data_IF_449879788344
#
_entry.id   IF_449879788344
#
_cell.length_a   1.000
_cell.length_b   1.000
_cell.length_c   1.000
_cell.angle_alpha   90.00
_cell.angle_beta   90.00
_cell.angle_gamma   90.00
#
_symmetry.space_group_name_H-M   'P 1'
#
loop_
_entity.id
_entity.type
_entity.pdbx_description
1 polymer ?
#
# COMPACT_ATOMS: atom_id res chain seq x y z
N UNK A 1 4.61 8.49 15.77
CA UNK A 1 3.72 8.46 14.15
C UNK A 1 4.13 6.80 13.67
N UNK A 2 3.46 5.96 13.21
CA UNK A 2 3.78 4.55 13.06
C UNK A 2 3.93 5.01 11.24
N UNK A 3 5.35 4.09 11.01
CA UNK A 3 5.57 4.09 9.51
C UNK A 3 4.52 3.03 8.93
N UNK A 4 3.96 2.92 7.98
CA UNK A 4 3.70 1.55 7.15
C UNK A 4 4.17 1.21 5.91
N UNK A 5 4.68 -0.25 5.64
CA UNK A 5 5.82 -0.35 4.69
C UNK A 5 5.41 -1.22 4.09
N UNK A 6 5.50 -1.40 2.34
CA UNK A 6 4.63 -2.23 1.66
C UNK A 6 5.96 -2.78 0.73
N UNK A 7 5.88 -3.84 0.93
CA UNK A 7 6.93 -4.68 -0.10
C UNK A 7 6.43 -4.74 -1.41
N UNK A 8 7.28 -4.82 -2.46
CA UNK A 8 6.68 -5.00 -3.73
C UNK A 8 6.98 -6.66 -3.94
N UNK A 9 6.33 -7.22 -5.28
CA UNK A 9 6.68 -8.15 -5.81
C UNK A 9 7.40 -9.59 -5.18
N UNK A 10 6.93 -9.63 -3.71
CA UNK A 10 6.78 -10.86 -2.97
C UNK A 10 5.59 -11.60 -3.03
N UNK A 11 6.09 -12.99 -2.85
CA UNK A 11 4.79 -14.41 -3.01
C UNK A 11 4.40 -14.18 -3.95
N UNK A 12 4.69 -13.76 -5.58
CA UNK A 12 4.11 -13.51 -6.27
C UNK A 12 4.43 -14.56 -7.50
N UNK A 13 3.18 -15.02 -8.16
CA UNK A 13 4.10 -16.39 -8.90
C UNK A 13 4.62 -17.29 -8.85
N UNK A 14 5.00 -17.43 -7.74
CA UNK A 14 6.40 -18.96 -7.48
C UNK A 14 7.58 -17.99 -6.82
N UNK A 15 7.46 -16.70 -7.44
CA UNK A 15 9.02 -16.31 -7.15
C UNK A 15 8.85 -15.31 -5.62
N UNK A 16 9.94 -15.05 -4.99
CA UNK A 16 10.36 -14.57 -3.81
C UNK A 16 10.00 -15.08 -2.92
N UNK A 17 9.48 -15.99 -2.62
CA UNK A 17 8.66 -16.83 -1.51
C UNK A 17 9.64 -16.46 0.23
N UNK A 18 8.76 -15.88 0.85
CA UNK A 18 9.07 -14.94 1.96
C UNK A 18 7.84 -15.24 3.22
N UNK A 19 8.25 -15.10 3.95
CA UNK A 19 7.29 -14.91 5.29
C UNK A 19 7.38 -13.33 6.29
N UNK A 20 6.84 -12.78 5.47
CA UNK A 20 6.77 -11.69 5.99
C UNK A 20 6.51 -11.56 7.88
N UNK A 21 6.06 -12.43 8.61
CA UNK A 21 5.62 -12.56 9.82
C UNK A 21 6.80 -12.72 10.76
N UNK A 22 8.07 -13.88 9.97
CA UNK A 22 9.13 -13.92 10.66
C UNK A 22 10.02 -13.00 10.47
N UNK A 23 9.95 -11.96 9.42
CA UNK A 23 10.71 -10.53 9.48
C UNK A 23 10.20 -9.52 10.23
N UNK A 24 8.85 -9.49 10.84
CA UNK A 24 8.68 -8.75 11.79
C UNK A 24 8.75 -8.87 12.76
N UNK A 25 8.76 -10.87 13.39
CA UNK A 25 9.28 -10.95 14.41
C UNK A 25 10.84 -10.23 14.91
N UNK A 26 11.56 -10.87 14.00
CA UNK A 26 13.10 -10.27 13.58
C UNK A 26 13.22 -8.57 13.97
N UNK A 27 12.49 -8.08 13.52
CA UNK A 27 12.58 -6.48 13.24
C UNK A 27 11.98 -5.73 14.85
N UNK A 28 11.34 -6.69 15.54
CA UNK A 28 10.67 -6.74 17.26
C UNK A 28 11.39 -5.08 18.09
N UNK A 29 12.66 -4.84 17.75
CA UNK A 29 13.08 -3.28 18.09
C UNK A 29 12.43 -2.45 17.95
N UNK A 30 11.53 -2.12 16.47
CA UNK A 30 10.74 -1.38 16.10
C UNK A 30 8.94 -1.65 16.68
N UNK A 31 8.41 -2.68 17.09
CA UNK A 31 7.53 -2.94 17.33
C UNK A 31 6.64 -3.27 16.23
N UNK A 32 6.76 -4.09 15.39
CA UNK A 32 6.62 -4.48 13.92
C UNK A 32 5.57 -4.98 13.95
N UNK A 33 4.27 -4.91 13.02
CA UNK A 33 3.34 -6.02 12.85
C UNK A 33 3.02 -6.18 11.67
N UNK A 34 3.14 -8.07 10.65
CA UNK A 34 2.64 -7.97 9.91
C UNK A 34 1.15 -7.94 9.77
N UNK A 35 1.16 -7.76 8.44
CA UNK A 35 -0.57 -7.50 7.63
C UNK A 35 -0.38 -8.84 6.82
N UNK A 36 -1.16 -9.67 6.25
CA UNK A 36 -1.15 -10.83 5.72
C UNK A 36 0.13 -11.18 5.01
N UNK A 37 0.23 -11.75 3.90
CA UNK A 37 0.98 -12.70 3.31
C UNK A 37 2.09 -11.82 2.04
N UNK A 38 1.35 -10.37 1.95
CA UNK A 38 2.06 -9.45 0.96
C UNK A 38 2.64 -8.90 1.45
N UNK A 39 3.37 -8.56 2.57
CA UNK A 39 4.33 -7.60 2.85
C UNK A 39 3.92 -6.15 3.07
N UNK A 40 2.89 -6.69 4.35
CA UNK A 40 2.75 -5.07 4.76
C UNK A 40 2.82 -5.28 5.91
N UNK A 41 3.95 -3.83 6.41
CA UNK A 41 4.20 -3.93 8.09
C UNK A 41 3.48 -2.59 8.71
N UNK A 42 3.44 -2.74 9.61
CA UNK A 42 3.13 -1.20 10.65
C UNK A 42 4.08 -1.75 11.43
N UNK A 43 5.12 -0.26 11.75
CA UNK A 43 6.46 0.11 12.16
C UNK A 43 5.64 0.96 13.28
N UNK A 44 5.57 0.68 14.00
CA UNK A 44 4.76 1.66 15.80
C UNK A 44 6.11 2.40 15.97
N UNK A 45 7.43 1.97 16.07
CA UNK A 45 8.49 2.47 17.07
C UNK A 45 9.45 2.43 15.90
N UNK A 46 9.58 3.53 14.74
CA UNK A 46 10.02 3.39 13.37
C UNK A 46 11.28 4.49 14.40
N UNK A 47 11.44 4.70 14.89
CA UNK A 47 12.38 5.71 15.14
C UNK A 47 13.25 6.34 14.36
N UNK A 48 14.54 6.10 13.89
CA UNK A 48 15.28 6.68 12.54
C UNK A 48 14.68 5.82 11.50
N UNK A 49 14.19 7.01 10.54
CA UNK A 49 13.80 6.23 8.68
C UNK A 49 15.41 5.14 8.49
N UNK A 50 16.48 6.45 8.61
CA UNK A 50 17.43 5.75 8.22
C UNK A 50 17.93 4.04 8.64
N UNK A 51 18.25 4.29 10.02
CA UNK A 51 18.05 3.35 10.73
C UNK A 51 17.13 1.94 10.43
N UNK A 52 16.27 2.33 10.14
CA UNK A 52 14.82 0.92 10.06
C UNK A 52 15.33 0.20 8.88
N UNK A 53 14.96 1.33 7.65
CA UNK A 53 15.43 0.76 6.75
C UNK A 53 16.88 0.27 6.19
N UNK A 54 17.69 0.77 7.19
CA UNK A 54 18.78 -0.28 6.88
C UNK A 54 18.65 -1.71 7.26
N UNK A 55 18.08 -1.85 8.50
CA UNK A 55 17.97 -2.79 9.17
C UNK A 55 17.01 -3.63 8.18
N UNK A 56 15.64 -3.11 7.69
CA UNK A 56 14.84 -3.75 7.24
C UNK A 56 15.59 -4.73 5.84
N UNK A 57 16.52 -3.73 5.24
CA UNK A 57 16.87 -4.38 3.80
C UNK A 57 17.94 -5.22 4.66
N UNK A 58 18.70 -5.23 5.59
CA UNK A 58 19.87 -6.60 5.64
C UNK A 58 18.94 -7.72 6.57
N UNK A 59 17.55 -7.55 6.41
CA UNK A 59 16.98 -8.83 6.97
C UNK A 59 16.30 -9.69 5.49
N UNK A 60 16.17 -8.52 4.74
CA UNK A 60 15.44 -9.50 3.65
C UNK A 60 16.14 -10.31 2.64
N UNK A 61 15.85 -11.53 2.40
CA UNK A 61 16.88 -12.20 1.91
C UNK A 61 17.14 -11.95 0.14
N UNK A 62 16.73 -10.67 -0.16
CA UNK A 62 16.44 -10.38 -1.77
C UNK A 62 16.26 -8.99 -2.22
N UNK A 63 16.59 -8.28 -2.94
CA UNK A 63 16.62 -6.84 -2.82
C UNK A 63 14.85 -6.92 -3.65
N UNK A 64 14.25 -6.03 -2.62
CA UNK A 64 13.07 -5.73 -3.14
C UNK A 64 12.16 -4.18 -3.06
N UNK A 65 11.67 -3.57 -3.47
CA UNK A 65 11.26 -2.23 -3.74
C UNK A 65 10.42 -2.07 -2.88
N UNK A 66 10.43 -1.32 -1.97
CA UNK A 66 9.68 -0.61 -0.81
C UNK A 66 9.32 0.89 -1.06
N UNK A 67 7.59 0.59 -0.54
CA UNK A 67 6.88 1.75 -0.93
C UNK A 67 6.74 2.11 0.84
N UNK A 68 6.35 3.67 1.37
CA UNK A 68 6.20 3.51 2.81
C UNK A 68 5.31 5.14 2.62
N UNK A 69 4.53 5.18 3.60
CA UNK A 69 3.99 6.23 4.02
C UNK A 69 3.24 6.50 5.39
N UNK A 70 3.73 7.71 6.15
CA UNK A 70 2.62 7.78 7.25
C UNK A 70 1.47 7.14 7.44
N UNK A 71 1.34 6.69 8.59
CA UNK A 71 0.10 5.96 8.97
C UNK A 71 -0.89 6.92 9.43
N UNK A 72 -0.72 8.46 9.47
CA UNK A 72 -1.02 9.31 9.60
C UNK A 72 -2.13 9.68 8.43
N UNK A 73 -1.65 9.67 6.93
CA UNK A 73 -2.00 9.71 5.80
C UNK A 73 -2.85 8.90 5.13
N UNK A 74 -2.94 7.66 5.79
CA UNK A 74 -3.95 6.74 5.83
C UNK A 74 -5.36 6.75 6.44
N UNK A 75 -5.18 7.27 7.71
CA UNK A 75 -5.93 7.53 8.59
C UNK A 75 -6.45 8.95 7.83
N UNK A 76 -6.32 9.82 7.74
CA UNK A 76 -6.68 10.77 7.02
C UNK A 76 -7.41 10.25 5.58
N UNK A 77 -6.97 9.56 4.74
CA UNK A 77 -7.77 9.14 3.58
C UNK A 77 -9.29 8.16 3.95
N UNK A 78 -8.66 7.37 5.34
CA UNK A 78 -10.52 6.79 5.55
C UNK A 78 -11.06 7.82 5.79
N UNK A 79 -10.55 8.94 6.80
CA UNK A 79 -11.40 9.80 7.03
C UNK A 79 -12.74 10.55 6.17
N UNK A 80 -11.80 11.07 4.79
CA UNK A 80 -12.54 11.46 3.58
C UNK A 80 -13.21 10.49 2.80
N UNK A 81 -13.13 9.16 3.04
CA UNK A 81 -14.25 8.37 2.72
C UNK A 81 -13.76 8.74 1.14
N UNK A 82 -12.94 7.38 0.52
CA UNK A 82 -12.27 7.97 -0.73
C UNK A 82 -13.08 7.26 -1.66
N UNK A 83 -14.10 6.09 -1.45
CA UNK A 83 -14.70 5.22 -2.17
C UNK A 83 -16.27 5.37 -1.96
N UNK A 84 -16.59 6.70 -1.22
CA UNK A 84 -18.27 6.86 -1.37
C UNK A 84 -18.99 6.97 -2.76
N UNK A 85 -18.49 7.30 -3.16
CA UNK A 85 -18.76 7.24 -4.49
C UNK A 85 -18.91 6.17 -5.76
N UNK A 86 -18.43 5.03 -5.37
CA UNK A 86 -17.92 4.06 -5.90
C UNK A 86 -18.91 2.48 -5.35
N UNK A 87 -19.57 2.60 -6.01
CA UNK A 87 -21.03 0.92 -5.70
C UNK A 87 -20.22 -0.53 -5.76
N UNK A 88 -20.06 -0.86 -4.42
CA UNK A 88 -20.02 -1.69 -3.99
C UNK A 88 -20.16 -3.25 -4.62
N UNK A 89 -19.63 -3.38 -5.89
CA UNK A 89 -19.82 -4.95 -6.42
C UNK A 89 -18.78 -5.95 -5.80
N UNK A 90 -19.30 -7.17 -6.29
CA UNK A 90 -18.78 -8.30 -5.66
C UNK A 90 -17.51 -8.19 -6.76
N UNK A 91 -17.32 -8.25 -7.91
CA UNK A 91 -16.02 -8.01 -8.63
C UNK A 91 -15.32 -7.49 -9.10
N UNK A 92 -15.45 -5.98 -8.16
CA UNK A 92 -14.80 -4.57 -8.19
C UNK A 92 -13.76 -4.53 -6.82
N UNK A 93 -13.11 -4.27 -6.64
CA UNK A 93 -11.78 -4.41 -5.81
C UNK A 93 -11.46 -2.98 -5.89
N UNK A 94 -11.73 -2.17 -3.94
CA UNK A 94 -11.26 -1.08 -4.32
C UNK A 94 -9.62 -1.35 -3.55
N UNK A 95 -8.78 -0.46 -3.84
CA UNK A 95 -7.43 -0.48 -3.76
C UNK A 95 -6.52 0.88 -3.31
N UNK A 96 -5.28 0.70 -2.66
CA UNK A 96 -4.69 2.33 -2.64
C UNK A 96 -3.56 1.44 -3.30
N UNK A 97 -3.07 2.37 -3.95
CA UNK A 97 -0.82 2.32 -4.46
C UNK A 97 -0.41 3.35 -3.66
N UNK A 98 0.59 2.96 -3.15
CA UNK A 98 1.42 3.85 -2.37
C UNK A 98 3.11 4.05 -2.91
N UNK A 99 3.10 5.16 -3.61
CA UNK A 99 3.87 5.63 -4.68
C UNK A 99 5.74 5.63 -3.54
N UNK A 100 6.72 5.56 -4.14
CA UNK A 100 8.07 5.02 -3.63
C UNK A 100 8.23 6.71 -3.16
N UNK A 101 7.85 7.44 -4.02
CA UNK A 101 8.37 9.07 -4.03
C UNK A 101 7.14 9.61 -4.07
N UNK A 102 6.53 10.92 -4.23
CA UNK A 102 5.78 12.04 -4.74
C UNK A 102 5.20 12.13 -6.26
N UNK A 103 4.41 11.79 -6.71
CA UNK A 103 3.89 11.60 -7.78
C UNK A 103 4.36 12.85 -8.62
N UNK A 104 4.82 13.65 -9.82
CA UNK A 104 5.22 14.50 -11.08
C UNK A 104 3.97 14.11 -12.09
N UNK A 105 3.12 15.21 -11.78
CA UNK A 105 2.23 15.66 -12.64
C UNK A 105 0.65 15.77 -12.28
N UNK A 106 0.27 17.08 -13.09
CA UNK A 106 -1.42 17.45 -12.34
C UNK A 106 -2.24 16.23 -13.61
N UNK A 107 -2.33 14.93 -12.83
CA UNK A 107 -3.30 13.74 -13.42
C UNK A 107 -4.48 14.55 -13.61
N UNK A 108 -5.85 14.10 -13.96
CA UNK A 108 -7.23 14.37 -14.18
C UNK A 108 -8.09 12.91 -14.11
N UNK A 109 -8.72 13.63 -12.52
CA UNK A 109 -9.46 12.03 -12.36
C UNK A 109 -10.48 12.22 -12.78
N UNK A 110 -11.81 11.17 -12.63
CA UNK A 110 -10.81 9.97 -13.77
C UNK A 110 -10.84 9.05 -14.15
N UNK A 111 -9.27 8.26 -14.40
CA UNK A 111 -8.31 7.49 -15.24
C UNK A 111 -9.25 6.29 -15.43
N UNK A 112 -9.46 5.83 -16.62
CA UNK A 112 -9.90 4.30 -16.88
C UNK A 112 -9.05 3.82 -17.79
N UNK A 113 -8.25 2.61 -17.74
CA UNK A 113 -7.63 1.99 -18.06
C UNK A 113 -8.28 0.16 -18.29
N UNK A 114 -7.93 0.36 -19.53
CA UNK A 114 -7.84 0.94 -21.11
C UNK A 114 -8.25 1.95 -20.84
N UNK A 115 -8.23 3.26 -21.80
CA UNK A 115 -8.81 4.50 -22.03
C UNK A 115 -10.38 4.10 -23.15
N UNK A 116 -10.10 3.11 -24.19
CA UNK A 116 -11.09 2.68 -24.80
C UNK A 116 -11.72 1.41 -24.34
N UNK A 117 -12.97 1.11 -24.39
CA UNK A 117 -13.31 -0.12 -24.53
C UNK A 117 -13.79 -0.22 -23.05
N UNK A 118 -13.78 -2.12 -22.26
CA UNK A 118 -13.77 -2.65 -21.36
C UNK A 118 -12.53 -1.75 -20.48
N UNK A 119 -13.07 -1.18 -18.92
CA UNK A 119 -11.86 -0.84 -18.38
C UNK A 119 -11.42 -1.85 -17.11
N UNK A 120 -10.28 -2.18 -16.86
CA UNK A 120 -10.01 -3.06 -15.94
C UNK A 120 -9.78 -2.17 -14.59
N UNK A 121 -8.66 -1.18 -14.62
CA UNK A 121 -8.63 -0.59 -13.52
C UNK A 121 -8.73 1.46 -13.73
N UNK A 122 -9.47 1.64 -12.46
CA UNK A 122 -9.92 2.91 -12.62
C UNK A 122 -9.51 3.68 -11.52
N UNK A 123 -8.90 5.00 -11.64
CA UNK A 123 -8.10 5.13 -10.72
C UNK A 123 -9.23 6.45 -10.47
N UNK A 124 -9.50 6.89 -9.44
CA UNK A 124 -10.57 8.08 -8.87
C UNK A 124 -9.89 8.94 -8.22
N UNK A 125 -8.59 9.14 -7.48
CA UNK A 125 -8.18 10.44 -7.40
C UNK A 125 -6.25 9.91 -6.58
N UNK A 126 -6.13 11.27 -6.24
CA UNK A 126 -4.45 10.76 -5.67
C UNK A 126 -4.31 11.36 -4.70
N UNK A 127 -3.57 11.32 -3.22
CA UNK A 127 -3.75 12.20 -2.16
C UNK A 127 -2.21 11.99 -1.76
N UNK A 128 -1.12 12.95 -1.87
CA UNK A 128 0.41 13.27 -1.22
C UNK A 128 0.98 11.71 -2.02
N UNK A 129 1.27 10.45 -1.52
CA UNK A 129 1.73 9.30 -2.17
C UNK A 129 0.94 8.35 -2.59
N UNK A 130 -0.42 8.56 -2.04
CA UNK A 130 -1.84 7.81 -1.70
C UNK A 130 -2.53 7.96 -3.25
N UNK A 131 -2.24 6.59 -3.92
CA UNK A 131 -3.56 6.58 -5.31
C UNK A 131 -4.48 5.51 -4.72
N UNK A 132 -5.10 6.05 -5.31
CA UNK A 132 -6.51 5.18 -4.67
C UNK A 132 -7.61 4.98 -6.32
N UNK A 133 -8.23 3.85 -6.03
CA UNK A 133 -9.48 3.47 -7.46
C UNK A 133 -10.28 2.17 -7.11
N UNK A 134 -10.36 1.82 -8.03
CA UNK A 134 -11.11 0.38 -8.01
C UNK A 134 -10.23 -0.52 -9.53
N UNK A 135 -10.37 -1.81 -9.26
CA UNK A 135 -10.18 -2.50 -10.42
C UNK A 135 -11.24 -3.83 -10.62
N UNK A 136 -11.44 -4.26 -11.64
CA UNK A 136 -11.95 -5.72 -12.29
C UNK A 136 -10.92 -6.75 -11.74
N UNK A 137 -11.69 -7.77 -10.80
CA UNK A 137 -10.99 -9.21 -11.13
C UNK A 137 -10.67 -9.68 -12.38
N UNK A 138 -9.51 -9.64 -13.36
CA UNK A 138 -9.45 -10.03 -14.55
C UNK A 138 -7.98 -10.34 -14.81
N UNK A 139 -7.33 -11.54 -15.36
CA UNK A 139 -6.13 -11.79 -15.69
C UNK A 139 -5.36 -10.47 -15.94
N UNK A 140 -5.69 -9.66 -16.54
CA UNK A 140 -5.46 -8.40 -17.35
C UNK A 140 -5.44 -7.21 -16.15
N UNK A 141 -6.04 -7.06 -15.37
CA UNK A 141 -5.71 -6.13 -14.63
C UNK A 141 -4.11 -6.24 -13.80
N UNK A 142 -3.71 -6.61 -13.75
CA UNK A 142 -2.34 -6.92 -13.29
C UNK A 142 -1.22 -6.17 -14.13
N UNK A 143 -1.55 -6.36 -15.69
CA UNK A 143 -0.38 -5.47 -16.41
C UNK A 143 -1.70 -3.96 -16.17
N UNK A 144 -2.61 -3.33 -15.59
CA UNK A 144 -2.95 -2.02 -16.01
C UNK A 144 -2.52 -1.49 -14.86
N UNK A 145 -2.37 -2.36 -13.21
CA UNK A 145 -1.96 -1.84 -12.49
C UNK A 145 -0.37 -1.81 -12.06
N UNK A 146 0.22 -2.30 -13.18
CA UNK A 146 1.65 -1.92 -13.43
C UNK A 146 1.89 -0.09 -13.84
N UNK A 147 0.87 0.07 -14.68
CA UNK A 147 1.00 1.66 -15.49
C UNK A 147 0.93 2.22 -14.87
N UNK A 148 0.38 2.36 -13.75
CA UNK A 148 0.24 3.44 -12.44
C UNK A 148 1.93 3.61 -11.81
N UNK A 149 2.62 3.08 -12.70
CA UNK A 149 4.25 3.17 -12.21
C UNK A 149 4.34 4.40 -13.36
N UNK A 150 4.29 4.57 -14.79
CA UNK A 150 4.19 5.09 -15.91
C UNK A 150 3.61 6.41 -15.40
N UNK A 151 1.91 6.51 -15.27
CA UNK A 151 1.03 7.79 -15.06
C UNK A 151 1.62 8.36 -14.05
N UNK A 152 2.17 7.82 -12.94
CA UNK A 152 2.74 8.91 -11.41
C UNK A 152 4.36 8.75 -11.58
N UNK A 153 5.02 8.57 -12.60
CA UNK A 153 6.17 8.68 -12.95
C UNK A 153 7.02 7.92 -11.42
N UNK A 154 6.69 7.43 -10.81
CA UNK A 154 6.84 6.43 -9.73
C UNK A 154 6.67 5.58 -9.48
N UNK A 155 7.36 4.30 -8.96
CA UNK A 155 7.40 2.96 -8.70
C UNK A 155 6.40 2.94 -7.12
N UNK A 156 5.26 2.15 -7.79
CA UNK A 156 4.22 1.83 -6.81
C UNK A 156 4.07 0.82 -6.42
N UNK A 157 3.16 0.54 -4.99
CA UNK A 157 2.86 -0.79 -4.69
C UNK A 157 1.93 -0.82 -4.08
N UNK A 158 0.85 -1.76 -4.59
CA UNK A 158 -0.77 -1.90 -4.88
C UNK A 158 -0.96 -2.59 -3.47
N UNK A 159 -2.15 -2.29 -3.00
CA UNK A 159 -2.91 -3.09 -2.10
C UNK A 159 -4.50 -2.80 -1.56
N UNK A 160 -4.99 -4.20 -1.58
CA UNK A 160 -6.83 -3.73 -1.61
C UNK A 160 -7.08 -3.37 -0.26
N UNK A 161 -7.93 -2.68 -0.42
CA UNK A 161 -8.54 -1.88 0.53
C UNK A 161 -8.90 -2.69 1.78
N UNK A 162 -9.16 -3.66 2.18
CA UNK A 162 -9.50 -4.63 2.90
C UNK A 162 -8.23 -4.66 4.25
N UNK A 163 -6.76 -4.87 3.00
CA UNK A 163 -5.76 -4.97 3.44
C UNK A 163 -5.23 -3.68 4.51
N UNK A 164 -6.06 -2.14 3.61
CA UNK A 164 -5.56 -1.26 4.50
C UNK A 164 -6.29 -0.82 5.39
N UNK A 165 -7.66 -1.19 5.61
CA UNK A 165 -8.78 -1.18 6.52
C UNK A 165 -7.94 -2.15 8.01
N UNK A 166 -7.61 -3.22 7.48
CA UNK A 166 -6.34 -4.24 8.70
C UNK A 166 -5.06 -3.26 9.47
N UNK A 167 -4.68 -2.62 8.43
CA UNK A 167 -3.88 -1.57 8.79
C UNK A 167 -4.33 -0.33 9.92
N UNK A 168 -5.28 -0.05 9.07
CA UNK A 168 -6.30 1.19 9.84
C UNK A 168 -6.31 0.77 11.51
N UNK A 169 -7.12 -0.54 11.28
CA UNK A 169 -7.30 -1.11 12.80
C UNK A 169 -6.20 -1.07 14.05
N UNK A 170 -5.11 -1.27 13.06
CA UNK A 170 -3.46 -1.88 14.35
C UNK A 170 -3.65 -0.29 14.73
N UNK A 171 -3.83 0.94 13.77
CA UNK A 171 -3.44 1.89 14.32
C UNK A 171 -4.22 2.98 15.49
N UNK A 172 -5.47 2.62 14.98
CA UNK A 172 -6.39 3.44 15.89
C UNK A 172 -6.25 2.35 16.80
N UNK A 173 -6.08 1.10 17.09
CA UNK A 173 -5.84 0.35 18.01
C UNK A 173 -4.84 0.86 19.16
N UNK A 174 -3.51 1.42 18.47
CA UNK A 174 -2.57 2.35 18.91
C UNK A 174 -2.33 3.19 19.36
N UNK A 175 -3.13 4.04 19.02
CA UNK A 175 -3.73 5.69 19.33
C UNK A 175 -4.60 5.60 21.01
N UNK A 176 -5.33 4.92 20.84
CA UNK A 176 -6.55 4.19 21.93
C UNK A 176 -5.88 3.85 22.87
N UNK A 177 -4.45 3.50 22.94
CA UNK A 177 -3.57 2.75 24.27
C UNK A 177 -2.57 4.14 24.76
N UNK A 178 -2.22 5.24 24.25
CA UNK A 178 -1.73 6.26 24.36
C UNK A 178 -2.61 7.21 24.95
N UNK A 179 -4.04 7.20 25.40
CA UNK A 179 -4.99 7.90 25.98
C UNK A 179 -4.38 7.60 27.79
N UNK A 180 -4.39 9.08 28.52
CA UNK A 180 -3.76 8.99 29.95
C UNK A 180 -5.26 8.59 30.32
#
# INVERSE_FOLDING_TARGET
MALIVFLRGINVGGHRTFRPSVLAKELGAYDVVNVGAAGTLVVRKPGSRFKFFAELRRRLPFEAKVACCDGRDLIRLEMESPFASEPSRPEVVRFVSILSKAGRGKVSFPIALPEDGEWFVRIIGSKDRLVFGVYRRHMKTIGYLGRIDELFGAPATTRGWNTILSVLRILKACDARDLP
#
